data_IF_538534211684
#
_entry.id   IF_538534211684
#
_cell.length_a   1.000
_cell.length_b   1.000
_cell.length_c   1.000
_cell.angle_alpha   90.00
_cell.angle_beta   90.00
_cell.angle_gamma   90.00
#
_symmetry.space_group_name_H-M   'P 1'
#
loop_
_entity.id
_entity.type
_entity.pdbx_description
1 polymer ?
#
# COMPACT_ATOMS: atom_id res chain seq x y z
N UNK A 1 2.04 -5.73 27.74
CA UNK A 1 3.09 -6.27 27.15
C UNK A 1 3.06 -5.43 25.71
N UNK A 2 2.50 -4.21 25.05
CA UNK A 2 2.41 -3.77 24.10
C UNK A 2 3.88 -3.07 24.02
N UNK A 3 4.85 -2.73 24.58
CA UNK A 3 5.70 -1.84 24.40
C UNK A 3 6.97 -2.70 23.22
N UNK A 4 6.74 -3.65 22.63
CA UNK A 4 7.51 -4.64 21.75
C UNK A 4 6.89 -4.56 20.12
N UNK A 5 5.24 -4.12 20.18
CA UNK A 5 5.04 -3.88 18.78
C UNK A 5 5.66 -2.79 18.22
N UNK A 6 6.50 -3.61 17.13
CA UNK A 6 7.20 -2.43 16.34
C UNK A 6 5.94 -1.91 14.82
N UNK A 7 6.03 -0.85 15.17
CA UNK A 7 4.75 -0.59 14.13
C UNK A 7 5.43 -0.84 12.93
N UNK A 8 4.15 -1.48 11.48
CA UNK A 8 4.35 -2.13 10.32
C UNK A 8 3.29 -2.28 9.18
N UNK A 9 3.52 -2.68 8.49
CA UNK A 9 1.84 -3.40 7.64
C UNK A 9 2.17 -4.33 6.61
N UNK A 10 1.48 -5.47 6.50
CA UNK A 10 1.73 -6.21 5.24
C UNK A 10 0.51 -6.56 4.51
N UNK A 11 0.79 -6.03 2.60
CA UNK A 11 0.08 -5.84 2.05
C UNK A 11 0.29 -7.04 1.18
N UNK A 12 -1.12 -7.72 1.14
CA UNK A 12 -1.31 -8.77 0.10
C UNK A 12 -1.67 -8.19 -1.05
N UNK A 13 -1.35 -9.07 -2.56
CA UNK A 13 -2.20 -8.95 -3.46
C UNK A 13 -2.22 -10.04 -4.34
N UNK A 14 -3.39 -9.65 -5.13
CA UNK A 14 -3.78 -11.17 -5.82
C UNK A 14 -4.49 -10.43 -6.99
N UNK A 15 -3.86 -10.55 -8.35
CA UNK A 15 -4.05 -10.06 -9.42
C UNK A 15 -5.57 -10.64 -9.57
N UNK A 16 -6.63 -10.15 -10.81
CA UNK A 16 -7.50 -10.25 -11.44
C UNK A 16 -7.32 -11.68 -12.35
N UNK A 17 -8.18 -12.27 -12.44
CA UNK A 17 -7.92 -13.43 -13.38
C UNK A 17 -8.83 -13.20 -14.79
N UNK A 18 -8.48 -13.94 -15.82
CA UNK A 18 -9.13 -13.56 -17.46
C UNK A 18 -10.74 -13.94 -17.47
N UNK A 19 -10.85 -14.68 -16.39
CA UNK A 19 -12.86 -15.26 -16.01
C UNK A 19 -13.42 -13.96 -15.20
N UNK A 20 -12.72 -13.11 -14.74
CA UNK A 20 -13.69 -11.87 -14.55
C UNK A 20 -13.17 -11.86 -12.76
N UNK A 21 -12.98 -12.12 -12.63
CA UNK A 21 -12.46 -12.43 -11.25
C UNK A 21 -11.94 -10.99 -10.83
N UNK A 22 -12.00 -9.69 -9.97
CA UNK A 22 -11.32 -8.76 -10.26
C UNK A 22 -10.04 -8.97 -9.15
N UNK A 23 -9.39 -7.76 -9.22
CA UNK A 23 -8.01 -7.70 -8.43
C UNK A 23 -8.32 -7.83 -6.68
N UNK A 24 -7.26 -8.35 -5.90
CA UNK A 24 -8.10 -8.18 -4.49
C UNK A 24 -6.79 -7.60 -4.00
N UNK A 25 -6.41 -6.68 -3.06
CA UNK A 25 -5.30 -5.70 -1.74
C UNK A 25 -6.11 -5.81 -0.79
N UNK A 26 -5.13 -6.24 -0.04
CA UNK A 26 -5.31 -6.22 1.28
C UNK A 26 -4.85 -5.97 2.26
N UNK A 27 -4.76 -5.69 3.92
CA UNK A 27 -3.27 -4.76 4.27
C UNK A 27 -4.03 -5.29 5.73
N UNK A 28 -3.21 -4.87 6.59
CA UNK A 28 -2.63 -5.60 7.99
C UNK A 28 -1.97 -4.25 8.41
N UNK A 29 -2.29 -3.16 9.41
CA UNK A 29 -1.80 -2.00 9.48
C UNK A 29 -1.43 -2.14 10.97
N UNK A 30 -0.37 -2.60 11.51
CA UNK A 30 0.07 -2.80 12.78
C UNK A 30 1.02 -1.73 13.87
N UNK A 31 -0.48 -1.08 14.01
CA UNK A 31 -0.41 0.35 15.58
C UNK A 31 -0.37 0.23 16.87
N UNK A 32 0.20 0.73 17.67
CA UNK A 32 -0.11 0.77 19.05
C UNK A 32 -1.77 1.01 19.23
N UNK A 33 -2.18 -0.10 20.23
CA UNK A 33 -3.51 0.01 20.70
C UNK A 33 -4.09 1.55 20.87
N UNK A 34 -3.41 2.66 21.05
CA UNK A 34 -3.49 3.79 21.51
C UNK A 34 -4.23 4.80 20.09
N UNK A 35 -3.80 4.40 19.05
CA UNK A 35 -4.31 4.63 17.63
C UNK A 35 -5.82 3.85 17.66
N UNK A 36 -6.32 2.80 18.08
CA UNK A 36 -7.26 2.07 17.85
C UNK A 36 -8.46 3.31 18.23
N UNK A 37 -8.64 4.47 19.12
CA UNK A 37 -9.71 5.14 19.45
C UNK A 37 -9.47 6.31 18.52
N UNK A 38 -8.39 6.23 17.55
CA UNK A 38 -8.52 7.41 15.98
C UNK A 38 -8.97 6.82 14.79
N UNK A 39 -9.07 5.37 15.00
CA UNK A 39 -9.12 4.81 13.58
C UNK A 39 -10.84 5.27 13.19
N UNK A 40 -10.80 5.77 11.89
CA UNK A 40 -12.44 6.36 11.50
C UNK A 40 -12.10 5.23 9.96
N UNK A 41 -13.38 5.31 9.44
CA UNK A 41 -13.62 4.60 7.84
C UNK A 41 -14.42 6.27 7.58
N UNK A 42 -13.94 7.15 6.60
CA UNK A 42 -14.41 8.11 5.60
C UNK A 42 -15.27 7.32 4.78
N UNK A 43 -16.46 8.02 4.69
CA UNK A 43 -17.18 8.49 2.64
C UNK A 43 -16.79 9.58 2.98
N UNK A 44 -16.13 10.25 1.44
CA UNK A 44 -16.07 10.89 1.10
C UNK A 44 -17.08 11.28 -0.67
N UNK A 45 -17.82 12.24 -0.42
CA UNK A 45 -19.07 12.48 -1.63
C UNK A 45 -18.24 13.98 -2.42
N UNK A 46 -17.81 13.47 -3.41
CA UNK A 46 -17.06 14.38 -4.51
C UNK A 46 -17.72 14.88 -5.61
N UNK A 47 -17.94 16.62 -5.39
CA UNK A 47 -18.71 17.14 -6.42
C UNK A 47 -17.91 16.77 -8.04
N UNK A 48 -17.02 17.07 -8.40
CA UNK A 48 -16.07 17.19 -9.52
C UNK A 48 -14.98 15.66 -9.52
N UNK A 49 -15.19 14.41 -8.90
CA UNK A 49 -14.50 13.37 -8.97
C UNK A 49 -15.29 12.39 -8.55
N UNK A 50 -14.92 10.91 -8.33
CA UNK A 50 -15.02 9.75 -7.67
C UNK A 50 -15.92 9.96 -6.23
N UNK A 51 -16.51 9.29 -6.00
CA UNK A 51 -16.66 9.02 -4.55
C UNK A 51 -15.70 7.99 -3.74
N UNK A 52 -15.38 8.42 -2.56
CA UNK A 52 -14.19 7.15 -2.01
C UNK A 52 -14.75 7.11 -0.73
N UNK A 53 -14.63 5.68 -0.12
CA UNK A 53 -14.66 5.18 1.20
C UNK A 53 -13.02 4.51 1.16
N UNK A 54 -12.22 5.53 2.84
CA UNK A 54 -11.24 5.24 3.18
C UNK A 54 -10.25 5.25 4.79
N UNK A 55 -9.62 4.03 5.27
CA UNK A 55 -9.55 3.78 6.04
C UNK A 55 -8.49 5.08 6.60
N UNK A 56 -8.46 5.65 8.08
CA UNK A 56 -7.54 6.72 7.91
C UNK A 56 -7.19 6.88 9.75
N UNK A 57 -6.16 7.56 10.50
CA UNK A 57 -6.39 8.08 11.47
C UNK A 57 -7.22 9.40 12.10
N UNK A 58 -8.10 9.62 12.66
CA UNK A 58 -8.48 11.42 13.27
C UNK A 58 -7.20 11.98 12.92
N UNK A 59 -7.47 13.50 12.48
CA UNK A 59 -6.29 14.16 12.38
C UNK A 59 -5.52 13.93 10.77
N UNK A 60 -5.57 12.56 10.05
CA UNK A 60 -5.47 12.53 9.00
C UNK A 60 -5.98 12.74 7.68
N UNK A 61 -5.74 12.55 6.37
CA UNK A 61 -5.77 12.81 5.28
C UNK A 61 -6.76 11.29 4.30
N UNK A 62 -6.10 10.52 5.03
CA UNK A 62 -5.82 8.88 4.39
C UNK A 62 -4.77 8.13 4.78
N UNK A 63 -5.15 6.98 4.85
CA UNK A 63 -4.03 5.33 4.62
C UNK A 63 -4.54 4.52 3.25
N UNK A 64 -5.73 4.07 3.96
CA UNK A 64 -6.23 2.94 2.09
C UNK A 64 -7.39 3.62 2.03
N UNK A 65 -7.52 2.77 1.10
CA UNK A 65 -9.18 3.15 0.63
C UNK A 65 -9.65 2.16 -0.86
N UNK A 66 -10.76 2.58 -1.53
CA UNK A 66 -11.34 2.55 -2.66
C UNK A 66 -12.02 3.46 -3.13
N UNK A 67 -12.18 3.97 -4.23
CA UNK A 67 -13.11 4.90 -4.95
C UNK A 67 -14.21 4.26 -6.35
N UNK A 68 -15.58 4.95 -6.35
CA UNK A 68 -16.33 4.64 -6.78
C UNK A 68 -15.41 3.66 -8.76
N UNK A 69 -14.71 4.70 -9.12
CA UNK A 69 -14.13 4.25 -10.45
C UNK A 69 -13.27 2.98 -10.51
N UNK A 70 -13.20 2.15 -9.24
CA UNK A 70 -12.85 1.14 -9.25
C UNK A 70 -10.90 1.38 -8.81
N UNK A 71 -10.55 2.31 -8.60
CA UNK A 71 -9.38 2.31 -8.31
C UNK A 71 -8.93 2.30 -6.48
N UNK A 72 -8.71 1.25 -6.36
CA UNK A 72 -8.21 0.95 -4.84
C UNK A 72 -6.24 0.99 -4.36
N UNK A 73 -6.05 1.24 -3.04
CA UNK A 73 -5.18 1.80 -2.51
C UNK A 73 -4.80 1.30 -0.96
N UNK A 74 -3.53 0.68 -1.01
CA UNK A 74 -3.23 0.19 0.17
C UNK A 74 -1.48 0.42 0.20
N UNK A 75 -0.87 0.75 1.63
CA UNK A 75 0.46 1.44 1.37
C UNK A 75 1.75 0.28 2.41
N UNK A 76 2.54 1.02 2.40
CA UNK A 76 3.60 -0.19 3.49
C UNK A 76 4.65 1.10 3.60
N UNK A 77 4.83 1.64 4.82
CA UNK A 77 5.83 2.87 4.68
C UNK A 77 7.23 2.21 4.60
N UNK A 78 8.06 2.82 4.23
CA UNK A 78 9.49 2.33 3.70
C UNK A 78 10.14 3.54 4.14
N UNK A 79 11.50 3.81 4.97
CA UNK A 79 12.46 4.51 5.67
C UNK A 79 13.72 4.52 4.04
N UNK A 80 13.89 5.30 3.68
CA UNK A 80 14.90 5.96 2.40
C UNK A 80 15.84 7.13 2.92
N UNK A 81 17.02 6.72 2.81
CA UNK A 81 17.94 7.42 3.01
C UNK A 81 17.85 9.11 2.52
N UNK A 82 17.00 9.57 1.64
CA UNK A 82 16.53 10.34 0.56
C UNK A 82 15.74 11.55 0.99
N UNK A 83 14.64 10.74 2.36
CA UNK A 83 13.24 11.92 2.85
C UNK A 83 13.99 13.38 2.64
N UNK A 84 13.13 14.15 2.54
CA UNK A 84 13.34 15.23 2.60
C UNK A 84 11.85 16.02 2.45
N UNK A 85 12.09 17.61 1.97
CA UNK A 85 10.95 18.57 1.05
C UNK A 85 10.12 17.94 0.17
N UNK A 86 8.89 17.74 0.31
CA UNK A 86 7.98 17.00 -0.63
C UNK A 86 6.46 16.48 -0.02
N UNK A 87 5.73 16.28 -1.36
CA UNK A 87 4.25 16.13 -0.55
C UNK A 87 4.54 14.41 -0.23
N UNK A 88 3.71 14.78 1.24
CA UNK A 88 3.26 13.78 2.17
C UNK A 88 2.58 12.69 2.06
N UNK A 89 2.92 11.46 2.12
CA UNK A 89 2.11 10.53 1.65
C UNK A 89 0.33 10.21 1.65
N UNK A 90 -0.21 10.78 2.96
CA UNK A 90 -1.86 10.98 2.64
C UNK A 90 -2.09 12.10 1.81
N UNK A 91 -1.49 12.95 1.45
CA UNK A 91 -2.01 13.77 0.08
C UNK A 91 -1.37 13.06 -1.01
N UNK A 92 -1.18 11.72 -1.51
CA UNK A 92 -0.57 10.99 -2.64
C UNK A 92 -1.62 10.20 -2.40
N UNK A 93 -2.13 9.42 -1.07
CA UNK A 93 -3.58 8.80 -1.16
C UNK A 93 -4.74 9.32 -1.52
N UNK A 94 -4.46 10.58 -1.38
CA UNK A 94 -5.91 11.45 -1.83
C UNK A 94 -6.01 11.66 -3.26
N UNK A 95 -4.94 11.78 -3.68
CA UNK A 95 -4.62 11.98 -5.07
C UNK A 95 -5.27 10.69 -6.08
N UNK A 96 -4.84 9.62 -5.57
CA UNK A 96 -4.78 8.22 -5.78
C UNK A 96 -6.32 8.40 -5.75
N UNK A 97 -6.65 8.50 -4.90
CA UNK A 97 -8.34 7.95 -4.71
C UNK A 97 -9.41 9.06 -5.46
N UNK A 98 -8.77 10.05 -6.02
CA UNK A 98 -9.64 11.19 -6.84
C UNK A 98 -9.27 10.65 -8.18
N UNK A 99 -8.50 10.09 -8.82
CA UNK A 99 -8.35 9.23 -10.35
C UNK A 99 -9.85 8.01 -10.66
N UNK A 100 -9.34 8.70 -11.37
CA UNK A 100 -10.70 7.81 -12.59
C UNK A 100 -9.82 6.24 -13.04
N UNK A 101 -9.04 6.76 -13.94
CA UNK A 101 -7.69 5.20 -14.08
C UNK A 101 -6.52 5.24 -13.57
N UNK A 102 -6.30 3.69 -13.77
CA UNK A 102 -5.11 3.68 -13.23
C UNK A 102 -3.39 4.52 -13.22
N UNK A 103 -3.93 4.65 -14.28
CA UNK A 103 -2.36 5.52 -15.34
C UNK A 103 -2.16 6.70 -14.18
N UNK A 104 -3.46 7.89 -14.10
CA UNK A 104 -4.04 8.94 -13.17
C UNK A 104 -3.16 8.83 -11.71
N UNK A 105 -3.81 7.46 -11.21
CA UNK A 105 -3.46 7.48 -10.10
C UNK A 105 -1.92 7.22 -9.65
N UNK A 106 -1.15 6.05 -10.83
CA UNK A 106 0.24 6.08 -10.51
C UNK A 106 0.87 7.45 -11.00
N UNK A 107 0.24 8.24 -11.83
CA UNK A 107 1.19 9.91 -11.73
C UNK A 107 0.40 10.82 -10.73
N UNK A 108 -0.62 10.63 -9.99
CA UNK A 108 -0.52 11.25 -8.35
C UNK A 108 0.44 11.00 -7.55
N UNK A 109 1.42 9.68 -7.80
CA UNK A 109 2.34 9.13 -6.71
C UNK A 109 3.89 9.91 -7.72
N UNK A 110 3.88 9.60 -8.84
CA UNK A 110 5.26 10.04 -9.60
C UNK A 110 5.47 11.12 -10.21
N UNK A 111 4.77 11.46 -10.50
CA UNK A 111 5.03 13.30 -10.94
C UNK A 111 5.17 14.27 -10.04
N UNK A 112 4.87 13.92 -8.82
CA UNK A 112 5.32 15.07 -7.76
C UNK A 112 6.20 14.60 -7.07
N UNK A 113 7.40 16.11 -6.59
CA UNK A 113 8.49 15.33 -5.63
C UNK A 113 7.75 14.57 -4.29
N UNK A 114 8.42 13.23 -3.91
CA UNK A 114 7.67 12.76 -2.68
C UNK A 114 8.58 13.42 -1.19
N UNK A 115 7.78 13.27 0.14
CA UNK A 115 8.94 13.83 0.73
C UNK A 115 9.54 12.53 1.45
N UNK A 116 9.26 11.42 1.10
CA UNK A 116 9.92 10.36 1.87
C UNK A 116 9.56 8.95 1.13
N UNK A 117 10.11 7.85 1.36
CA UNK A 117 9.49 6.66 0.69
C UNK A 117 8.36 6.23 1.08
N UNK A 118 7.63 5.10 1.02
CA UNK A 118 6.36 4.38 0.47
C UNK A 118 6.41 3.64 -0.65
N UNK A 119 5.63 2.29 0.00
CA UNK A 119 4.97 1.63 -1.05
C UNK A 119 3.52 1.94 -1.13
N UNK A 120 2.91 1.98 -2.17
CA UNK A 120 1.65 1.66 -2.85
C UNK A 120 1.11 0.79 -3.72
N UNK A 121 0.32 0.02 -3.28
CA UNK A 121 -0.44 -0.87 -3.97
C UNK A 121 -1.59 -0.92 -4.34
N UNK A 122 -1.75 -0.27 -5.72
CA UNK A 122 -2.76 0.12 -6.15
C UNK A 122 -3.65 -1.28 -7.67
N UNK A 123 -4.96 -0.83 -7.22
CA UNK A 123 -5.41 -1.84 -8.40
C UNK A 123 -6.56 -0.95 -9.24
N UNK A 124 -6.91 -1.47 -10.30
CA UNK A 124 -8.20 -0.71 -10.46
C UNK A 124 -9.49 -2.43 -10.83
N UNK A 125 -10.83 -1.70 -11.23
CA UNK A 125 -11.75 -2.51 -11.53
C UNK A 125 -11.35 -3.84 -12.42
N UNK A 126 -10.70 -3.20 -13.48
CA UNK A 126 -10.20 -4.33 -14.53
C UNK A 126 -9.51 -5.63 -14.20
N UNK A 127 -8.76 -5.71 -12.85
CA UNK A 127 -7.97 -7.21 -12.07
C UNK A 127 -6.71 -6.63 -12.62
N UNK A 128 -6.31 -5.44 -12.94
CA UNK A 128 -5.12 -4.84 -12.64
C UNK A 128 -4.23 -4.58 -11.50
N UNK A 129 -2.97 -4.91 -11.30
CA UNK A 129 -2.32 -4.38 -10.05
C UNK A 129 -1.02 -4.15 -10.33
N UNK A 130 -0.56 -3.17 -9.27
CA UNK A 130 0.78 -2.13 -9.42
C UNK A 130 1.33 -1.91 -7.89
N UNK A 131 2.39 -2.52 -7.88
CA UNK A 131 3.24 -2.35 -6.60
C UNK A 131 4.18 -1.55 -6.71
N UNK A 132 4.29 -0.11 -6.36
CA UNK A 132 5.33 0.97 -6.68
C UNK A 132 5.71 1.27 -5.16
N UNK A 133 7.00 0.58 -5.14
CA UNK A 133 8.24 0.93 -4.59
C UNK A 133 8.95 2.58 -4.48
N UNK A 134 8.57 3.63 -3.81
CA UNK A 134 9.01 4.64 -3.69
C UNK A 134 10.38 5.42 -2.81
N UNK A 135 11.34 6.12 -3.18
CA UNK A 135 11.81 6.81 -2.30
C UNK A 135 11.52 8.28 -2.42
N UNK A 136 11.89 9.21 -1.78
CA UNK A 136 11.86 10.22 -2.42
C UNK A 136 12.19 11.00 -4.02
N UNK A 137 13.21 10.56 -4.48
CA UNK A 137 13.53 11.15 -5.54
C UNK A 137 13.64 10.16 -6.76
N UNK A 138 13.06 8.45 -6.37
CA UNK A 138 13.71 7.51 -7.20
C UNK A 138 12.22 6.41 -6.84
N UNK A 139 12.10 5.89 -7.70
CA UNK A 139 10.83 4.42 -7.65
C UNK A 139 10.88 3.39 -8.55
N UNK A 140 10.43 2.50 -8.29
CA UNK A 140 10.13 1.39 -8.93
C UNK A 140 8.78 0.60 -8.85
N UNK A 141 8.06 -0.54 -10.46
CA UNK A 141 6.94 -0.46 -10.58
C UNK A 141 6.97 -1.76 -10.63
N UNK A 142 6.54 -2.69 -9.86
CA UNK A 142 6.60 -4.40 -10.20
C UNK A 142 4.98 -4.38 -10.50
N UNK A 143 4.85 -5.31 -11.28
CA UNK A 143 3.33 -6.52 -11.43
C UNK A 143 3.20 -7.33 -11.55
N UNK A 144 2.16 -8.14 -10.69
CA UNK A 144 2.40 -9.54 -9.92
C UNK A 144 1.56 -10.21 -10.92
N UNK A 145 2.52 -10.22 -12.26
CA UNK A 145 1.67 -11.02 -13.78
C UNK A 145 1.90 -12.82 -13.37
N UNK A 146 3.02 -13.04 -12.49
CA UNK A 146 3.33 -14.44 -12.21
C UNK A 146 2.37 -15.05 -11.13
N UNK A 147 1.69 -14.33 -10.19
CA UNK A 147 0.13 -14.84 -9.53
C UNK A 147 0.43 -13.84 -7.64
N UNK A 148 0.00 -14.18 -6.65
CA UNK A 148 -0.23 -13.03 -5.79
C UNK A 148 1.02 -13.00 -5.14
N UNK A 149 1.18 -11.90 -4.84
CA UNK A 149 2.24 -11.09 -4.15
C UNK A 149 1.90 -10.44 -2.68
N UNK A 150 3.48 -10.36 -1.96
CA UNK A 150 3.02 -9.48 -0.38
C UNK A 150 3.97 -8.67 -0.17
N UNK A 151 4.25 -7.49 0.35
CA UNK A 151 4.92 -6.65 0.20
C UNK A 151 4.81 -6.04 2.17
N UNK A 152 6.10 -5.67 2.46
CA UNK A 152 6.42 -5.34 3.78
C UNK A 152 6.67 -4.01 4.42
N UNK A 153 7.59 -3.58 5.07
CA UNK A 153 8.28 -2.22 5.21
C UNK A 153 9.61 -2.45 5.20
N UNK A 154 10.08 -2.85 3.76
CA UNK A 154 11.04 -3.18 3.56
C UNK A 154 11.71 -2.88 1.99
N UNK A 155 12.33 -2.37 1.47
CA UNK A 155 12.70 -2.27 -0.37
C UNK A 155 12.95 -4.13 -0.73
N UNK A 156 12.30 -4.10 -1.58
CA UNK A 156 12.22 -5.64 -2.24
C UNK A 156 13.01 -5.35 -4.07
N UNK A 157 13.14 -3.85 -3.79
CA UNK A 157 13.29 -3.72 -5.27
C UNK A 157 14.88 -3.67 -5.42
N UNK A 158 15.75 -4.28 -6.33
CA UNK A 158 17.26 -4.44 -6.00
C UNK A 158 18.31 -2.76 -6.21
N UNK A 159 17.40 -1.96 -6.94
CA UNK A 159 18.27 -0.66 -7.04
C UNK A 159 17.82 0.16 -6.03
N UNK A 160 16.25 -0.15 -5.01
CA UNK A 160 16.14 1.03 -4.06
C UNK A 160 16.39 0.34 -2.97
N UNK A 161 17.15 -0.75 -2.55
CA UNK A 161 17.31 -1.36 -1.51
C UNK A 161 18.45 -0.78 -0.84
N UNK A 162 19.71 -0.14 -1.11
CA UNK A 162 20.57 0.72 -1.15
C UNK A 162 20.40 1.84 -0.75
N UNK A 163 18.93 2.11 -0.20
CA UNK A 163 18.03 3.19 0.04
C UNK A 163 17.53 2.78 1.64
N UNK A 164 17.82 1.79 1.96
CA UNK A 164 17.27 1.12 3.20
C UNK A 164 17.44 1.70 4.14
N UNK A 165 17.07 2.47 5.27
CA UNK A 165 17.00 3.24 6.59
C UNK A 165 16.64 2.33 7.70
N UNK A 166 15.87 1.46 7.20
CA UNK A 166 15.25 0.55 8.50
C UNK A 166 16.20 -0.40 9.01
N UNK A 167 16.01 0.07 10.25
CA UNK A 167 16.71 -1.05 11.67
C UNK A 167 16.63 -1.79 11.61
N UNK A 168 17.54 -3.01 12.27
CA UNK A 168 16.74 -3.80 13.20
C UNK A 168 16.55 -3.46 14.88
N UNK A 169 15.67 -4.54 15.12
CA UNK A 169 15.06 -5.20 14.95
C UNK A 169 13.61 -4.92 14.00
N UNK A 170 13.66 -3.90 13.53
CA UNK A 170 12.48 -3.20 12.97
C UNK A 170 12.10 -4.25 11.35
N UNK A 171 13.93 -4.12 10.68
CA UNK A 171 13.98 -4.24 9.43
C UNK A 171 13.26 -6.07 9.51
N UNK A 172 13.82 -6.53 10.69
CA UNK A 172 14.25 -8.05 10.62
C UNK A 172 12.54 -8.47 11.13
N UNK A 173 11.49 -7.73 11.67
CA UNK A 173 10.20 -8.40 11.58
C UNK A 173 9.27 -8.04 10.42
N UNK A 174 9.90 -6.88 9.63
CA UNK A 174 8.95 -7.04 8.35
C UNK A 174 10.23 -8.03 7.65
N UNK A 175 10.91 -8.53 6.89
CA UNK A 175 11.66 -9.21 6.30
C UNK A 175 10.54 -10.95 6.80
N UNK A 176 10.39 -11.08 8.05
CA UNK A 176 9.52 -11.99 8.59
C UNK A 176 8.03 -12.10 8.23
N UNK A 177 7.64 -11.26 8.31
CA UNK A 177 6.51 -10.59 7.96
C UNK A 177 6.21 -11.20 6.59
N UNK A 178 6.80 -10.42 5.59
CA UNK A 178 7.07 -10.77 4.15
C UNK A 178 7.30 -11.77 3.72
N UNK A 179 8.39 -13.14 4.33
CA UNK A 179 8.59 -14.10 4.20
C UNK A 179 7.00 -15.07 4.57
N UNK A 180 6.18 -14.65 5.44
CA UNK A 180 5.62 -15.60 6.01
C UNK A 180 4.48 -15.18 4.97
N UNK A 181 3.76 -14.05 4.68
CA UNK A 181 2.93 -14.27 4.00
C UNK A 181 3.15 -14.36 2.55
N UNK A 182 4.18 -14.40 1.76
CA UNK A 182 4.78 -15.02 0.78
C UNK A 182 4.52 -16.83 0.36
N UNK A 183 4.79 -17.51 2.06
CA UNK A 183 4.58 -18.73 2.04
C UNK A 183 2.96 -18.95 1.70
N UNK A 184 1.99 -18.11 2.74
CA UNK A 184 1.20 -18.63 2.94
C UNK A 184 0.22 -18.21 1.26
N UNK A 185 0.21 -17.20 1.00
CA UNK A 185 -0.47 -17.14 -0.29
C UNK A 185 -0.06 -18.29 -1.20
N UNK A 186 1.25 -18.60 -1.32
CA UNK A 186 1.97 -19.59 -2.23
C UNK A 186 0.98 -20.85 -1.97
N UNK A 187 0.30 -21.15 -0.48
CA UNK A 187 -0.13 -22.65 0.01
C UNK A 187 -1.70 -22.41 -0.83
N UNK A 188 -2.23 -21.36 -0.91
CA UNK A 188 -3.82 -20.97 -0.98
C UNK A 188 -4.10 -21.02 -2.88
N UNK A 189 -4.55 -21.89 -3.40
CA UNK A 189 -4.88 -22.82 -4.34
C UNK A 189 -6.05 -21.32 -5.09
N UNK A 190 -6.36 -20.80 -4.74
CA UNK A 190 -6.89 -19.99 -5.00
C UNK A 190 -7.81 -19.15 -3.86
N UNK A 191 -6.74 -18.00 -3.93
CA UNK A 191 -6.97 -16.90 -3.00
C UNK A 191 -8.12 -15.74 -3.39
N UNK A 192 -8.98 -15.83 -2.26
CA UNK A 192 -10.30 -15.16 -2.32
C UNK A 192 -10.76 -14.14 -0.56
N UNK A 193 -11.23 -12.99 -0.90
CA UNK A 193 -11.12 -12.35 0.27
C UNK A 193 -11.69 -13.09 1.78
N UNK A 194 -12.03 -14.61 2.04
CA UNK A 194 -12.19 -15.02 2.90
C UNK A 194 -10.94 -15.46 3.44
N UNK A 195 -10.29 -16.01 2.42
CA UNK A 195 -8.66 -16.83 2.39
C UNK A 195 -7.48 -15.55 3.02
N UNK A 196 -7.62 -14.15 2.72
CA UNK A 196 -7.09 -13.31 2.79
C UNK A 196 -7.02 -12.76 4.31
N UNK A 197 -8.25 -13.14 5.07
CA UNK A 197 -8.72 -12.16 6.62
C UNK A 197 -7.48 -13.58 7.70
#
# INVERSE_FOLDING_TARGET
SDAFVVPGCTSLMVPGDTEGAGALIAQNYDLSSVYAAAAVVIKAENEDGPDAIFYTSAGMLGCAGLNDAGIGVVINNLVPSDSGPGVIYPFMVRGILASVRIGDAIDAVLAKPRASGMNYVLCDGNGEIYDLETSANDYEVTCPFEGPMAHSNHYLQDRLKPLERRHWPARGQSVLRWGRATRLLKSIAQPDSEALK
#
